data_IF_506122398631
#
_entry.id   IF_506122398631
#
_cell.length_a   1.000
_cell.length_b   1.000
_cell.length_c   1.000
_cell.angle_alpha   90.00
_cell.angle_beta   90.00
_cell.angle_gamma   90.00
#
_symmetry.space_group_name_H-M   'P 1'
#
loop_
_entity.id
_entity.type
_entity.pdbx_description
1 polymer ?
#
# COMPACT_ATOMS: atom_id res chain seq x y z
N UNK A 1 3.49 9.45 -12.44
CA UNK A 1 2.86 8.74 -11.33
C UNK A 1 1.57 8.30 -12.12
N UNK A 2 0.72 7.31 -11.20
CA UNK A 2 -0.18 6.80 -12.10
C UNK A 2 -1.19 6.09 -11.10
N UNK A 3 -2.27 5.35 -11.46
CA UNK A 3 -3.62 4.89 -10.96
C UNK A 3 -3.64 3.37 -11.26
N UNK A 4 -3.81 2.07 -9.93
CA UNK A 4 -4.28 1.05 -10.56
C UNK A 4 -5.52 0.85 -9.35
N UNK A 5 -6.46 0.22 -9.91
CA UNK A 5 -7.66 -0.11 -9.40
C UNK A 5 -7.15 -2.05 -8.96
N UNK A 6 -7.12 -1.83 -7.15
CA UNK A 6 -7.00 -3.28 -6.49
C UNK A 6 -7.96 -3.86 -6.20
N UNK A 7 -8.86 -4.69 -7.37
CA UNK A 7 -9.63 -5.63 -7.00
C UNK A 7 -10.03 -5.98 -5.88
N UNK A 8 -9.01 -6.49 -5.09
CA UNK A 8 -9.02 -7.10 -3.66
C UNK A 8 -9.69 -5.97 -2.69
N UNK A 9 -9.50 -4.71 -2.32
CA UNK A 9 -10.03 -3.52 -1.93
C UNK A 9 -11.42 -2.86 -2.37
N UNK A 10 -12.10 -3.72 -3.45
CA UNK A 10 -13.39 -3.32 -4.18
C UNK A 10 -14.41 -3.93 -3.55
N UNK A 11 -15.55 -3.57 -3.11
CA UNK A 11 -16.43 -4.08 -2.49
C UNK A 11 -17.78 -3.35 -3.02
N UNK A 12 -19.03 -3.73 -2.76
CA UNK A 12 -20.23 -3.42 -2.06
C UNK A 12 -19.88 -2.63 -0.70
N UNK A 13 -20.47 -1.48 -0.03
CA UNK A 13 -20.34 -0.93 1.29
C UNK A 13 -21.71 -0.15 1.03
N UNK A 14 -22.57 -0.42 1.92
CA UNK A 14 -23.67 0.74 2.11
C UNK A 14 -24.44 0.90 0.41
N UNK A 15 -24.77 -0.05 -0.03
CA UNK A 15 -25.51 0.49 -1.23
C UNK A 15 -24.99 0.57 -2.26
N UNK A 16 -23.30 1.64 -2.09
CA UNK A 16 -22.77 2.10 -2.89
C UNK A 16 -21.32 0.89 -3.52
N UNK A 17 -20.38 0.94 -4.44
CA UNK A 17 -19.92 0.56 -5.01
C UNK A 17 -18.30 1.10 -4.40
N UNK A 18 -17.47 0.89 -3.28
CA UNK A 18 -16.36 1.00 -2.55
C UNK A 18 -15.28 0.59 -3.82
N UNK A 19 -14.51 1.45 -4.08
CA UNK A 19 -13.25 1.67 -5.18
C UNK A 19 -12.04 1.67 -4.22
N UNK A 20 -11.07 0.74 -4.60
CA UNK A 20 -9.38 1.15 -4.15
C UNK A 20 -8.22 1.24 -4.89
N UNK A 21 -8.31 2.29 -4.96
CA UNK A 21 -7.22 3.14 -6.00
C UNK A 21 -6.07 2.74 -5.16
N UNK A 22 -4.61 2.02 -5.99
CA UNK A 22 -3.22 2.20 -5.30
C UNK A 22 -2.86 3.24 -6.04
N UNK A 23 -2.20 4.02 -5.53
CA UNK A 23 -1.16 5.03 -6.50
C UNK A 23 0.29 4.68 -6.27
N UNK A 24 0.74 5.42 -7.23
CA UNK A 24 2.11 5.04 -7.95
C UNK A 24 2.99 6.01 -8.49
N UNK A 25 4.19 6.17 -8.00
CA UNK A 25 5.13 6.91 -8.34
C UNK A 25 5.68 6.55 -10.02
N UNK A 26 6.25 7.32 -10.88
CA UNK A 26 7.12 7.08 -11.69
C UNK A 26 8.51 7.39 -11.92
N UNK A 27 9.66 6.60 -12.63
CA UNK A 27 10.67 7.11 -11.83
C UNK A 27 11.17 8.42 -11.73
N UNK A 28 10.53 9.55 -12.80
CA UNK A 28 10.83 10.62 -12.58
C UNK A 28 10.32 11.76 -11.54
N UNK A 29 9.43 10.98 -10.82
CA UNK A 29 8.74 11.92 -9.33
C UNK A 29 9.78 11.64 -8.55
N UNK A 30 8.67 12.74 -7.63
CA UNK A 30 9.60 12.84 -6.41
C UNK A 30 9.56 12.01 -4.59
N UNK A 31 10.91 11.66 -4.82
CA UNK A 31 10.61 10.41 -3.69
C UNK A 31 10.54 8.72 -4.45
N UNK A 32 10.01 8.93 -6.15
CA UNK A 32 10.26 7.28 -6.26
C UNK A 32 11.20 6.02 -5.65
N UNK A 33 12.60 6.26 -5.06
CA UNK A 33 13.17 5.20 -4.76
C UNK A 33 12.65 4.99 -3.11
N UNK A 34 12.03 5.75 -2.84
CA UNK A 34 11.23 5.01 -1.55
C UNK A 34 10.17 4.47 -1.67
N UNK A 35 9.87 4.12 -2.67
CA UNK A 35 8.44 3.27 -3.14
C UNK A 35 8.80 2.25 -4.27
N UNK A 36 10.35 2.17 -5.07
CA UNK A 36 10.36 1.45 -5.59
C UNK A 36 11.80 0.34 -4.76
N UNK A 37 11.63 -0.53 -3.99
CA UNK A 37 12.68 -1.20 -3.55
C UNK A 37 12.62 -2.88 -3.64
N UNK A 38 13.66 -3.53 -3.10
CA UNK A 38 14.01 -4.86 -3.07
C UNK A 38 13.23 -5.77 -2.13
N UNK A 39 11.92 -6.33 -2.36
CA UNK A 39 11.75 -7.59 -1.50
C UNK A 39 12.11 -8.63 -1.68
N UNK A 40 12.29 -9.53 -0.58
CA UNK A 40 12.39 -10.71 -0.54
C UNK A 40 11.54 -11.52 -1.24
N UNK A 41 11.99 -12.14 -1.96
CA UNK A 41 11.14 -13.59 -3.26
C UNK A 41 10.63 -15.03 -2.07
N UNK A 42 9.93 -15.10 -1.31
CA UNK A 42 9.14 -16.16 -0.43
C UNK A 42 8.96 -17.27 -1.02
N UNK A 43 9.41 -18.52 -1.18
CA UNK A 43 9.22 -19.69 -1.97
C UNK A 43 7.90 -20.06 -1.41
N UNK A 44 7.47 -20.90 -1.78
CA UNK A 44 5.91 -21.76 -1.63
C UNK A 44 6.25 -22.36 -0.32
N UNK A 45 7.24 -23.33 0.45
CA UNK A 45 6.92 -23.81 1.55
C UNK A 45 7.44 -23.11 2.36
N UNK A 46 7.71 -21.36 2.48
CA UNK A 46 7.70 -20.70 3.40
C UNK A 46 9.14 -20.83 4.27
N UNK A 47 9.03 -20.05 5.29
CA UNK A 47 10.29 -20.71 6.17
C UNK A 47 10.04 -22.30 7.32
N UNK A 48 11.66 -22.29 7.34
CA UNK A 48 11.27 -24.04 7.52
C UNK A 48 11.98 -24.55 8.63
N UNK A 49 12.14 -23.45 9.80
CA UNK A 49 12.60 -23.08 11.12
C UNK A 49 11.31 -23.63 11.71
N UNK A 50 11.47 -23.68 13.58
CA UNK A 50 10.50 -23.96 14.11
C UNK A 50 9.15 -22.83 14.38
N UNK A 51 7.99 -22.92 14.44
CA UNK A 51 7.35 -21.78 14.34
C UNK A 51 6.13 -22.11 15.63
N UNK A 52 5.39 -21.48 16.48
CA UNK A 52 4.56 -21.49 17.40
C UNK A 52 3.23 -22.18 17.02
N UNK A 53 2.06 -21.95 18.29
CA UNK A 53 1.10 -22.33 17.61
C UNK A 53 0.08 -21.19 16.86
N UNK A 54 0.49 -20.24 16.82
CA UNK A 54 0.01 -19.46 16.03
C UNK A 54 0.74 -19.16 14.43
N UNK A 55 1.49 -20.02 14.39
CA UNK A 55 2.59 -20.44 13.00
C UNK A 55 3.51 -18.94 13.22
N UNK A 56 3.68 -18.30 14.20
CA UNK A 56 5.40 -16.99 14.34
C UNK A 56 6.33 -17.83 14.04
N UNK A 57 7.72 -17.31 13.74
CA UNK A 57 8.99 -18.03 14.28
C UNK A 57 9.41 -18.18 15.38
N UNK A 58 9.71 -18.86 16.29
CA UNK A 58 10.07 -19.38 17.20
C UNK A 58 11.54 -18.32 18.09
N UNK A 59 12.34 -18.79 17.09
CA UNK A 59 13.73 -17.69 16.47
C UNK A 59 13.08 -16.54 15.60
N UNK A 60 13.05 -15.17 16.12
CA UNK A 60 13.69 -14.44 15.18
C UNK A 60 14.49 -13.90 14.93
N UNK A 61 15.43 -14.60 14.91
CA UNK A 61 16.98 -13.99 14.52
C UNK A 61 17.18 -15.31 13.34
N UNK A 62 16.69 -15.87 13.60
CA UNK A 62 17.06 -16.80 12.60
C UNK A 62 16.25 -16.97 11.41
N UNK A 63 15.14 -16.45 11.37
CA UNK A 63 13.89 -15.86 10.71
C UNK A 63 14.31 -14.62 9.64
N UNK A 64 15.15 -13.71 10.49
CA UNK A 64 15.37 -12.75 10.04
C UNK A 64 16.64 -13.11 8.91
N UNK A 65 17.68 -13.90 9.47
CA UNK A 65 18.67 -14.03 8.41
C UNK A 65 18.24 -15.08 7.44
N UNK A 66 17.07 -15.87 7.85
CA UNK A 66 16.56 -16.77 6.43
C UNK A 66 15.99 -15.52 5.43
N UNK A 67 15.31 -14.59 5.89
CA UNK A 67 14.48 -13.55 5.13
C UNK A 67 15.35 -12.94 4.21
N UNK A 68 16.98 -12.40 5.03
CA UNK A 68 17.79 -11.61 4.64
C UNK A 68 18.66 -12.28 3.37
N UNK A 69 18.68 -13.85 3.59
CA UNK A 69 19.41 -14.82 2.45
C UNK A 69 18.25 -14.78 1.03
N UNK A 70 17.32 -14.47 1.21
CA UNK A 70 16.26 -14.58 0.35
C UNK A 70 16.73 -13.83 -1.33
N UNK A 71 16.39 -14.59 -2.20
CA UNK A 71 16.85 -13.75 -3.29
C UNK A 71 15.57 -12.32 -3.52
N UNK A 72 16.67 -10.96 -3.84
CA UNK A 72 15.65 -9.86 -4.08
C UNK A 72 15.24 -9.25 -5.53
N UNK A 73 13.52 -8.84 -5.50
CA UNK A 73 13.37 -8.40 -6.89
C UNK A 73 12.73 -7.28 -6.77
N UNK A 74 12.73 -6.29 -7.63
CA UNK A 74 12.36 -4.86 -7.83
C UNK A 74 11.08 -5.28 -7.93
N UNK A 75 10.32 -4.26 -6.66
CA UNK A 75 8.80 -3.93 -6.49
C UNK A 75 8.71 -2.38 -6.42
N UNK A 76 7.82 -2.11 -7.53
CA UNK A 76 6.97 -0.85 -6.94
C UNK A 76 5.87 -0.64 -6.12
N UNK A 77 6.12 -0.03 -5.11
CA UNK A 77 4.76 -0.05 -3.88
C UNK A 77 3.90 1.47 -3.93
N UNK A 78 2.49 1.33 -3.72
CA UNK A 78 2.28 2.09 -3.73
C UNK A 78 2.23 3.59 -2.69
N UNK A 79 2.40 4.63 -2.95
CA UNK A 79 2.61 5.96 -2.15
C UNK A 79 1.47 6.50 -1.51
N UNK A 80 0.33 5.85 -2.09
CA UNK A 80 -1.14 6.48 -1.77
C UNK A 80 -2.37 4.98 -1.67
N UNK A 81 -2.70 5.15 -0.34
CA UNK A 81 -4.28 4.28 -1.29
C UNK A 81 -5.39 4.93 -0.58
N UNK A 82 -6.21 4.98 -1.68
CA UNK A 82 -7.71 5.80 -1.48
C UNK A 82 -9.04 4.86 -1.61
N UNK A 83 -9.37 5.34 -1.11
CA UNK A 83 -10.94 4.96 -1.17
C UNK A 83 -12.16 5.07 -1.72
N UNK A 84 -12.57 5.48 -2.74
CA UNK A 84 -14.23 6.27 -3.09
C UNK A 84 -14.89 5.17 -2.88
N UNK A 85 -15.82 5.88 -2.98
CA UNK A 85 -17.71 5.52 -2.81
C UNK A 85 -18.41 6.22 -3.97
N UNK A 86 -19.48 5.52 -4.61
CA UNK A 86 -19.91 5.61 -6.08
C UNK A 86 -21.06 4.97 -6.46
N UNK A 87 -21.83 5.73 -6.73
CA UNK A 87 -23.37 4.83 -7.42
C UNK A 87 -22.85 3.65 -8.68
N UNK A 88 -23.39 2.49 -8.52
CA UNK A 88 -23.42 1.52 -8.87
C UNK A 88 -23.61 2.17 -10.76
N UNK A 89 -24.12 2.73 -10.99
CA UNK A 89 -23.85 3.46 -12.27
C UNK A 89 -23.22 3.93 -12.90
N UNK A 90 -22.11 4.21 -11.99
CA UNK A 90 -20.95 5.50 -12.22
C UNK A 90 -20.21 4.63 -13.27
N UNK A 91 -20.16 5.88 -14.53
CA UNK A 91 -19.40 5.28 -15.58
C UNK A 91 -17.75 5.01 -15.29
N UNK A 92 -16.75 4.50 -16.03
CA UNK A 92 -15.22 3.87 -15.50
C UNK A 92 -14.86 5.61 -15.65
N UNK A 93 -15.15 6.40 -16.90
CA UNK A 93 -14.57 7.75 -17.32
C UNK A 93 -14.50 8.50 -16.07
N UNK A 94 -16.19 8.34 -14.89
CA UNK A 94 -16.07 9.24 -14.30
C UNK A 94 -15.04 8.72 -12.82
N UNK A 95 -14.76 7.68 -12.68
CA UNK A 95 -14.12 6.85 -11.96
C UNK A 95 -12.81 7.29 -11.80
N UNK A 96 -12.58 7.33 -13.01
CA UNK A 96 -10.90 7.26 -13.92
C UNK A 96 -10.71 9.42 -13.32
N UNK A 97 -11.78 9.82 -13.93
CA UNK A 97 -11.37 11.68 -13.60
C UNK A 97 -11.25 11.52 -11.94
N UNK A 98 -12.30 11.01 -10.99
CA UNK A 98 -12.23 10.94 -10.17
C UNK A 98 -10.63 10.62 -9.21
N UNK A 99 -10.64 9.68 -9.70
CA UNK A 99 -8.63 9.57 -9.68
C UNK A 99 -7.54 9.82 -9.55
N UNK A 100 -8.08 10.42 -11.01
CA UNK A 100 -6.81 11.52 -11.09
C UNK A 100 -6.92 12.68 -10.63
N UNK A 101 -7.58 13.18 -9.80
CA UNK A 101 -7.90 13.98 -9.15
C UNK A 101 -7.28 13.83 -8.07
N UNK A 102 -7.42 12.65 -7.13
CA UNK A 102 -7.05 12.53 -5.56
C UNK A 102 -5.39 12.23 -5.78
N UNK A 103 -5.08 11.23 -7.28
CA UNK A 103 -3.50 10.93 -7.48
C UNK A 103 -2.82 12.17 -7.04
N UNK A 104 -3.59 13.79 -8.08
CA UNK A 104 -2.94 14.98 -7.91
C UNK A 104 -2.91 15.47 -6.97
N UNK A 105 -4.28 15.26 -5.80
CA UNK A 105 -4.16 15.95 -4.80
C UNK A 105 -3.01 15.26 -3.68
N UNK A 106 -3.06 13.77 -3.78
CA UNK A 106 -1.95 13.13 -2.87
C UNK A 106 -0.42 13.15 -3.03
N UNK A 107 -0.21 13.62 -4.24
CA UNK A 107 1.17 13.41 -4.99
C UNK A 107 1.38 15.24 -4.37
N UNK A 108 0.77 16.14 -4.75
CA UNK A 108 1.52 17.57 -4.34
C UNK A 108 1.57 17.72 -2.63
N UNK A 109 0.74 16.91 -1.58
CA UNK A 109 0.67 16.75 -0.50
C UNK A 109 2.04 15.88 -0.21
N UNK A 110 2.33 14.85 -0.80
CA UNK A 110 3.35 13.71 -0.87
C UNK A 110 4.78 14.48 -0.71
N UNK A 111 4.70 15.25 -1.98
CA UNK A 111 6.25 16.48 -2.44
C UNK A 111 6.05 17.19 -1.93
N UNK A 112 4.75 17.81 -1.03
CA UNK A 112 5.24 18.88 -0.28
C UNK A 112 6.60 18.57 1.37
N UNK A 113 6.56 19.68 1.88
CA UNK A 113 7.21 19.73 3.41
C UNK A 113 6.58 20.02 4.27
N UNK A 114 4.89 20.21 3.89
CA UNK A 114 3.61 20.32 4.72
C UNK A 114 3.39 19.13 5.71
N UNK A 115 3.62 19.55 7.16
CA UNK A 115 3.37 18.61 7.88
C UNK A 115 1.79 18.25 8.06
N UNK A 116 1.69 17.07 8.28
CA UNK A 116 0.09 16.14 8.32
C UNK A 116 -0.18 17.20 9.13
N UNK A 117 -1.26 18.29 9.02
CA UNK A 117 -2.49 18.69 10.09
C UNK A 117 -2.92 17.33 10.83
N UNK A 118 -3.11 16.23 11.72
CA UNK A 118 -3.56 15.11 12.32
C UNK A 118 -4.20 16.27 13.20
N UNK A 119 -5.67 16.09 13.34
CA UNK A 119 -6.61 16.63 14.06
C UNK A 119 -6.97 15.75 15.05
N UNK A 120 -6.46 14.46 15.14
CA UNK A 120 -6.26 13.68 16.16
C UNK A 120 -5.32 13.82 16.60
N UNK A 121 -5.09 14.11 17.65
CA UNK A 121 -4.19 13.71 19.13
C UNK A 121 -3.65 12.03 18.72
N UNK A 122 -2.32 11.52 18.75
CA UNK A 122 -1.60 10.22 18.94
C UNK A 122 -2.44 9.88 19.84
N UNK A 123 -2.70 8.61 19.75
CA UNK A 123 -3.90 7.85 21.15
C UNK A 123 -2.53 6.81 21.52
N UNK A 124 -1.72 7.00 22.96
CA UNK A 124 -1.15 6.93 23.33
C UNK A 124 -1.31 5.55 24.24
N UNK A 125 -0.90 4.35 23.42
CA UNK A 125 -1.16 3.25 23.94
C UNK A 125 -0.36 3.09 25.75
N UNK A 126 -0.73 2.41 27.05
CA UNK A 126 0.07 1.90 28.42
C UNK A 126 1.05 1.10 27.28
N UNK A 127 2.42 1.01 27.91
CA UNK A 127 3.65 0.38 28.18
C UNK A 127 3.48 -0.77 28.84
#
# INVERSE_FOLDING_TARGET
MYIKIEPSGCTERRGLVQIRFAMYLEPSDYGYNKHHIRVPVIPEGGYTGELDAEGMPVDSDAYNAWVESLPKVWQNNPFHNHFIYVEPLTTDKVIMDIGEAFLNEAYIKWASEEKLDLKNSRVEYPT
#
